data_IF_289186258834
#
_entry.id   IF_289186258834
#
_cell.length_a   1.000
_cell.length_b   1.000
_cell.length_c   1.000
_cell.angle_alpha   90.00
_cell.angle_beta   90.00
_cell.angle_gamma   90.00
#
_symmetry.space_group_name_H-M   'P 1'
#
loop_
_entity.id
_entity.type
_entity.pdbx_description
1 polymer ?
#
# COMPACT_ATOMS: atom_id res chain seq x y z
N UNK A 1 -14.31 3.00 -4.04
CA UNK A 1 -14.18 2.40 -3.24
C UNK A 1 -13.35 2.34 -1.96
N UNK A 2 -13.56 1.71 -0.78
CA UNK A 2 -12.50 1.56 0.19
C UNK A 2 -11.66 0.79 0.03
N UNK A 3 -10.04 1.22 0.37
CA UNK A 3 -9.41 0.20 0.81
C UNK A 3 -9.92 -0.89 1.69
N UNK A 4 -9.10 -2.11 0.84
CA UNK A 4 -9.18 -3.50 1.71
C UNK A 4 -8.40 -3.60 3.12
N UNK A 5 -7.73 -2.57 3.55
CA UNK A 5 -6.84 -2.66 4.49
C UNK A 5 -6.58 -1.04 5.39
N UNK A 6 -6.34 -0.60 6.55
CA UNK A 6 -5.82 0.62 7.15
C UNK A 6 -3.96 0.63 7.18
N UNK A 7 -3.57 1.46 7.10
CA UNK A 7 -2.52 1.89 6.89
C UNK A 7 -2.39 2.89 7.55
N UNK A 8 -0.75 2.93 8.33
CA UNK A 8 -0.77 4.48 9.14
C UNK A 8 -0.15 5.84 7.82
N UNK A 9 -0.74 6.92 8.37
CA UNK A 9 -0.60 8.07 7.19
C UNK A 9 -1.51 7.60 6.31
N UNK A 10 -2.68 7.18 6.27
CA UNK A 10 -3.73 6.46 5.43
C UNK A 10 -4.76 7.61 5.10
N UNK A 11 -4.73 8.27 3.75
CA UNK A 11 -5.57 9.57 3.12
C UNK A 11 -6.55 9.26 3.00
N UNK A 12 -7.73 8.05 3.74
CA UNK A 12 -8.78 8.04 4.21
C UNK A 12 -9.97 9.20 4.04
N UNK A 13 -9.74 10.08 4.73
CA UNK A 13 -10.36 11.41 5.71
C UNK A 13 -9.94 12.39 4.40
N UNK A 14 -9.00 12.56 3.40
CA UNK A 14 -8.73 13.32 2.90
C UNK A 14 -9.12 12.93 1.33
N UNK A 15 -9.02 11.74 0.79
CA UNK A 15 -9.06 11.43 -0.51
C UNK A 15 -9.76 12.12 -1.35
N UNK A 16 -11.45 12.56 -1.08
CA UNK A 16 -12.28 13.41 -1.91
C UNK A 16 -11.47 15.21 -2.09
N UNK A 17 -11.28 15.51 -1.39
CA UNK A 17 -10.05 16.74 -1.57
C UNK A 17 -9.47 16.96 -2.37
N UNK A 18 -7.97 15.51 -2.11
CA UNK A 18 -7.39 15.31 -2.74
C UNK A 18 -7.64 14.68 -4.38
N UNK A 19 -8.39 14.10 -4.99
CA UNK A 19 -8.79 14.09 -5.78
C UNK A 19 -9.56 15.24 -6.55
N UNK A 20 -10.64 15.90 -5.87
CA UNK A 20 -11.17 17.11 -6.25
C UNK A 20 -10.16 18.11 -6.82
N UNK A 21 -8.74 17.72 -6.52
CA UNK A 21 -7.69 18.83 -7.10
C UNK A 21 -7.00 18.33 -8.33
N UNK A 22 -7.24 17.08 -8.48
CA UNK A 22 -6.56 15.98 -9.82
C UNK A 22 -6.87 17.27 -10.89
N UNK A 23 -5.91 17.49 -11.52
CA UNK A 23 -5.73 18.61 -13.29
C UNK A 23 -7.00 17.01 -14.28
N UNK A 24 -7.61 17.78 -15.08
CA UNK A 24 -8.62 16.95 -15.54
C UNK A 24 -8.14 16.66 -16.98
N UNK A 25 -6.80 16.70 -17.24
CA UNK A 25 -5.93 16.35 -18.72
C UNK A 25 -5.09 15.32 -18.30
N UNK A 26 -4.80 14.88 -17.35
CA UNK A 26 -3.66 13.45 -17.27
C UNK A 26 -4.67 12.10 -17.72
N UNK A 27 -3.81 11.27 -18.17
CA UNK A 27 -4.23 10.25 -18.80
C UNK A 27 -3.39 8.83 -18.01
N UNK A 28 -2.43 9.30 -16.95
CA UNK A 28 -1.78 7.94 -16.37
C UNK A 28 -1.55 8.45 -15.03
N UNK A 29 -2.20 8.03 -14.08
CA UNK A 29 -2.04 7.90 -12.42
C UNK A 29 -1.02 7.22 -12.09
N UNK A 30 -0.04 7.67 -11.30
CA UNK A 30 1.00 7.00 -10.69
C UNK A 30 1.13 7.75 -8.90
N UNK A 31 0.62 6.23 -8.36
CA UNK A 31 0.48 6.60 -6.78
C UNK A 31 2.25 6.31 -6.64
N UNK A 32 2.68 7.30 -6.07
CA UNK A 32 4.20 7.11 -5.71
C UNK A 32 4.64 6.42 -4.22
N UNK A 33 4.07 6.67 -3.15
CA UNK A 33 4.09 6.26 -2.28
C UNK A 33 2.48 5.17 -1.77
N UNK A 34 1.91 4.43 -2.14
CA UNK A 34 1.05 3.64 -2.30
C UNK A 34 0.52 3.25 -0.67
N UNK A 35 1.75 2.95 -0.24
CA UNK A 35 0.34 2.83 1.20
C UNK A 35 -0.76 1.84 1.27
N UNK A 36 -1.55 2.53 2.18
CA UNK A 36 -2.73 1.71 1.80
C UNK A 36 -4.02 1.98 0.82
N UNK A 37 -3.45 2.52 0.11
CA UNK A 37 -3.86 2.93 -1.85
C UNK A 37 -4.96 3.51 -1.51
N UNK A 38 -5.30 4.66 -0.78
CA UNK A 38 -6.77 4.98 -0.14
C UNK A 38 -7.18 5.77 -1.41
N UNK A 39 -6.63 6.84 -1.98
CA UNK A 39 -6.65 7.55 -3.15
C UNK A 39 -6.64 6.81 -4.40
N UNK A 40 -5.56 5.78 -4.75
CA UNK A 40 -6.45 4.72 -5.68
C UNK A 40 -7.67 4.09 -6.02
N UNK A 41 -7.74 3.55 -4.55
CA UNK A 41 -9.28 2.76 -4.71
C UNK A 41 -10.57 4.06 -4.67
N UNK A 42 -10.15 5.08 -4.16
CA UNK A 42 -11.53 6.12 -4.05
C UNK A 42 -11.57 6.78 -5.48
N UNK A 43 -10.05 6.81 -6.13
CA UNK A 43 -10.53 7.39 -7.84
C UNK A 43 -11.87 6.58 -8.38
N UNK A 44 -12.19 7.37 -8.70
CA UNK A 44 -13.46 6.03 -10.04
C UNK A 44 -12.35 6.09 -11.26
N UNK A 45 -12.60 4.29 -11.40
CA UNK A 45 -11.85 3.46 -12.29
C UNK A 45 -11.79 4.29 -13.51
N UNK A 46 -11.28 4.66 -14.44
CA UNK A 46 -11.43 5.12 -15.83
C UNK A 46 -10.36 4.34 -17.10
N UNK A 47 -10.07 4.82 -17.78
CA UNK A 47 -9.45 4.45 -19.25
C UNK A 47 -8.05 4.94 -19.10
N UNK A 48 -7.71 5.40 -17.96
CA UNK A 48 -6.11 6.15 -17.05
C UNK A 48 -5.34 4.66 -17.14
N UNK A 49 -4.22 4.99 -17.55
CA UNK A 49 -3.06 4.02 -17.21
C UNK A 49 -3.24 3.97 -15.34
N UNK A 50 -2.92 3.24 -14.50
CA UNK A 50 -2.50 3.55 -13.31
C UNK A 50 -1.90 2.92 -13.13
N UNK A 51 -0.64 2.72 -11.87
CA UNK A 51 0.45 2.54 -11.56
C UNK A 51 0.08 2.50 -9.88
N UNK A 52 0.52 1.78 -8.71
CA UNK A 52 0.49 1.52 -7.32
C UNK A 52 2.20 1.25 -7.27
N UNK A 53 2.86 1.73 -6.90
CA UNK A 53 4.15 1.38 -5.70
C UNK A 53 4.15 1.79 -4.90
N UNK A 54 4.96 0.91 -4.23
CA UNK A 54 5.53 1.12 -2.84
C UNK A 54 7.02 0.68 -2.40
N UNK A 55 7.62 0.59 -1.22
CA UNK A 55 8.75 1.05 -1.72
C UNK A 55 8.71 -0.61 -0.76
N UNK A 56 7.84 -0.92 0.76
CA UNK A 56 7.88 -2.04 1.06
C UNK A 56 7.47 -3.00 0.27
N UNK A 57 8.23 -4.05 0.51
CA UNK A 57 8.37 -5.62 -0.13
C UNK A 57 7.21 -6.66 0.17
N UNK A 58 6.81 -6.57 1.51
CA UNK A 58 5.89 -7.49 2.04
C UNK A 58 4.25 -6.19 1.90
N UNK A 59 4.21 -5.37 1.34
CA UNK A 59 3.45 -4.14 0.95
C UNK A 59 2.97 -4.70 -0.10
N UNK A 60 3.75 -4.44 -1.24
CA UNK A 60 3.53 -4.98 -2.52
C UNK A 60 3.38 -6.37 -2.93
N UNK A 61 3.79 -7.29 -2.11
CA UNK A 61 3.47 -8.44 -1.98
C UNK A 61 1.62 -9.22 -1.48
N UNK A 62 1.30 -8.31 -0.74
CA UNK A 62 0.38 -8.37 -0.74
C UNK A 62 -0.75 -7.48 -1.77
N UNK A 63 -0.54 -6.55 -1.93
CA UNK A 63 -1.13 -6.04 -3.16
C UNK A 63 -1.35 -7.18 -4.61
N UNK A 64 -0.11 -7.89 -4.52
CA UNK A 64 0.05 -8.76 -6.01
C UNK A 64 -0.76 -9.89 -5.07
N UNK A 65 -0.84 -10.58 -3.77
CA UNK A 65 -1.45 -11.24 -3.80
C UNK A 65 -3.23 -11.43 -3.83
N UNK A 66 -3.58 -10.15 -3.40
CA UNK A 66 -5.45 -9.44 -3.37
C UNK A 66 -5.46 -9.42 -4.67
N UNK A 67 -4.70 -8.83 -6.21
CA UNK A 67 -4.82 -9.39 -7.67
C UNK A 67 -5.00 -10.17 -8.08
N UNK A 68 -3.71 -11.62 -7.52
CA UNK A 68 -3.68 -12.87 -8.52
C UNK A 68 -3.88 -13.93 -8.12
N UNK A 69 -3.96 -13.81 -7.00
CA UNK A 69 -4.76 -15.35 -6.10
C UNK A 69 -5.80 -14.90 -4.47
N UNK A 70 -6.56 -14.14 -5.15
CA UNK A 70 -7.37 -13.78 -3.62
C UNK A 70 -8.24 -14.90 -3.26
N UNK A 71 -8.80 -15.94 -3.86
CA UNK A 71 -9.05 -17.11 -3.13
C UNK A 71 -8.00 -17.89 -2.08
N UNK A 72 -7.20 -17.80 -2.46
CA UNK A 72 -6.01 -18.86 -1.54
C UNK A 72 -5.81 -17.88 -0.66
N UNK A 73 -5.69 -16.29 -0.91
CA UNK A 73 -5.34 -15.31 0.53
C UNK A 73 -6.05 -15.57 1.31
N UNK A 74 -7.59 -15.58 0.86
CA UNK A 74 -8.48 -15.81 1.84
C UNK A 74 -8.69 -17.19 2.76
N UNK A 75 -8.54 -18.01 1.73
CA UNK A 75 -8.52 -19.24 2.05
C UNK A 75 -7.48 -19.52 3.37
N UNK A 76 -6.25 -18.92 3.13
CA UNK A 76 -5.25 -18.91 4.47
C UNK A 76 -5.54 -17.74 5.72
N UNK A 77 -6.45 -17.24 5.41
CA UNK A 77 -7.19 -16.10 6.43
C UNK A 77 -8.23 -16.74 6.94
N UNK A 78 -8.64 -17.41 6.62
CA UNK A 78 -10.09 -18.03 7.45
C UNK A 78 -9.72 -18.63 8.64
N UNK A 79 -8.74 -19.06 8.85
CA UNK A 79 -8.59 -19.48 9.95
C UNK A 79 -7.50 -18.85 11.11
N UNK A 80 -7.33 -17.62 10.65
CA UNK A 80 -6.59 -16.40 11.04
C UNK A 80 -7.53 -16.27 12.57
N UNK A 81 -6.50 -16.53 13.36
CA UNK A 81 -7.25 -16.41 14.96
C UNK A 81 -6.96 -14.73 15.24
N UNK A 82 -7.62 -14.07 16.19
CA UNK A 82 -7.19 -13.34 16.98
C UNK A 82 -6.74 -13.53 18.00
N UNK A 83 -4.94 -13.90 18.01
CA UNK A 83 -4.51 -14.15 19.69
C UNK A 83 -3.30 -13.54 19.81
N UNK A 84 -2.98 -12.99 20.66
CA UNK A 84 -1.33 -12.33 20.81
C UNK A 84 -0.39 -13.50 20.24
N UNK A 85 -0.34 -14.91 20.99
CA UNK A 85 0.71 -15.38 20.78
C UNK A 85 1.05 -15.79 19.04
N UNK A 86 -0.14 -16.02 18.59
CA UNK A 86 -0.22 -15.53 16.90
C UNK A 86 0.21 -14.56 16.28
N UNK A 87 0.02 -13.47 16.90
CA UNK A 87 0.30 -11.97 16.23
C UNK A 87 2.19 -12.36 16.70
N UNK A 88 2.66 -12.56 17.90
CA UNK A 88 4.05 -12.62 18.36
C UNK A 88 4.72 -13.73 17.81
N UNK A 89 4.13 -14.60 17.24
CA UNK A 89 4.59 -15.56 16.33
C UNK A 89 4.97 -15.29 14.91
N UNK A 90 3.66 -14.43 14.14
CA UNK A 90 3.91 -14.57 12.85
C UNK A 90 4.72 -12.88 12.70
N UNK A 91 4.87 -12.34 13.71
CA UNK A 91 5.77 -11.07 14.03
C UNK A 91 7.10 -11.47 13.54
N UNK A 92 7.62 -12.65 14.59
CA UNK A 92 8.96 -12.99 14.71
C UNK A 92 9.26 -13.82 13.43
N UNK A 93 8.20 -14.79 12.91
CA UNK A 93 8.28 -15.29 11.81
C UNK A 93 8.61 -14.00 10.32
N UNK A 94 7.88 -13.35 10.34
CA UNK A 94 8.28 -11.86 9.57
C UNK A 94 9.83 -11.21 9.45
N UNK A 95 10.02 -11.52 10.75
CA UNK A 95 11.69 -10.38 10.49
C UNK A 95 12.69 -11.45 10.71
N UNK A 96 12.08 -12.50 10.43
CA UNK A 96 13.43 -13.59 10.10
C UNK A 96 13.47 -14.18 8.98
N UNK A 97 14.69 -14.25 7.93
CA UNK A 97 15.02 -14.76 6.77
C UNK A 97 14.24 -16.17 6.52
N UNK A 98 12.84 -15.85 6.21
CA UNK A 98 12.96 -17.89 6.44
C UNK A 98 12.07 -17.49 5.16
N UNK A 99 12.26 -18.61 3.98
CA UNK A 99 11.66 -18.94 2.51
C UNK A 99 9.92 -19.35 3.15
N UNK A 100 9.11 -18.36 2.88
CA UNK A 100 7.80 -18.46 3.15
C UNK A 100 6.97 -18.25 1.86
N UNK A 101 6.21 -19.05 1.28
CA UNK A 101 5.58 -19.02 0.19
C UNK A 101 4.84 -17.10 0.08
N UNK A 102 4.33 -16.32 -1.05
CA UNK A 102 3.65 -15.50 -1.38
C UNK A 102 2.75 -15.15 -0.59
N UNK A 103 1.71 -15.94 -0.82
CA UNK A 103 0.33 -15.86 -0.20
C UNK A 103 0.50 -15.86 1.15
N UNK A 104 1.22 -16.79 1.88
CA UNK A 104 1.27 -17.17 3.36
C UNK A 104 2.04 -15.85 4.14
N UNK A 105 2.91 -15.92 3.40
CA UNK A 105 3.82 -14.47 3.94
C UNK A 105 2.73 -13.13 3.54
N UNK A 106 1.71 -12.95 2.37
CA UNK A 106 0.86 -11.79 2.24
C UNK A 106 -0.49 -12.23 3.58
N UNK A 107 -0.97 -13.09 3.98
CA UNK A 107 -1.70 -13.52 4.79
C UNK A 107 -1.31 -13.10 6.27
N UNK A 108 0.64 -13.69 6.49
CA UNK A 108 0.57 -13.15 7.47
C UNK A 108 0.71 -11.39 7.81
N UNK A 109 1.00 -10.81 6.82
CA UNK A 109 1.39 -9.60 6.88
C UNK A 109 0.27 -8.71 6.83
N UNK A 110 -1.31 -9.38 6.49
CA UNK A 110 -2.61 -8.85 6.42
C UNK A 110 -3.14 -8.60 8.06
N UNK A 111 -2.64 -10.05 8.56
CA UNK A 111 -2.74 -10.10 10.33
C UNK A 111 -2.29 -9.56 11.22
N UNK A 112 -1.05 -8.92 10.66
CA UNK A 112 -0.02 -8.44 11.31
C UNK A 112 -0.94 -6.71 11.09
N UNK A 113 -1.13 -5.84 9.90
CA UNK A 113 -2.27 -5.20 9.87
C UNK A 113 -3.30 -4.85 10.40
N UNK A 114 -4.02 -6.40 10.39
CA UNK A 114 -5.36 -5.72 10.91
C UNK A 114 -5.30 -6.26 12.76
N UNK A 115 -4.32 -7.13 13.42
CA UNK A 115 -4.65 -7.44 14.84
C UNK A 115 -3.46 -6.12 15.75
N UNK A 116 -2.78 -5.28 14.94
CA UNK A 116 -1.87 -4.55 15.37
C UNK A 116 -2.89 -3.09 15.88
N UNK A 117 -2.43 -2.69 16.86
CA UNK A 117 -2.71 -1.11 17.59
C UNK A 117 -2.53 -0.11 16.16
N UNK A 118 -3.71 0.89 16.00
CA UNK A 118 -3.46 1.80 14.56
C UNK A 118 -2.65 1.29 13.44
N UNK A 119 -2.83 -0.25 13.09
CA UNK A 119 -1.69 -0.94 11.81
C UNK A 119 -0.74 -0.55 11.79
N UNK A 120 0.54 -0.54 13.11
CA UNK A 120 1.53 0.06 12.93
C UNK A 120 2.92 -1.30 13.15
N UNK A 121 1.89 -2.84 12.87
CA UNK A 121 2.90 -3.86 12.91
C UNK A 121 3.87 -4.45 14.15
N UNK A 122 3.95 -3.59 15.13
CA UNK A 122 4.23 -4.10 16.17
C UNK A 122 3.57 -4.10 17.92
N UNK A 123 2.93 -3.95 18.10
CA UNK A 123 1.90 -3.76 18.85
C UNK A 123 0.44 -4.62 18.82
N UNK A 124 0.10 -5.62 19.40
CA UNK A 124 -1.00 -6.65 19.35
C UNK A 124 -2.27 -5.48 19.99
N UNK A 125 -3.25 -5.20 19.35
CA UNK A 125 -4.44 -4.47 19.41
C UNK A 125 -5.46 -5.86 20.59
N UNK A 126 -5.63 -5.56 21.40
CA UNK A 126 -6.40 -6.32 22.28
C UNK A 126 -7.89 -5.95 21.72
N UNK A 127 -8.41 -5.92 20.76
CA UNK A 127 -9.66 -5.33 20.72
C UNK A 127 -10.59 -6.56 19.43
N UNK A 128 -11.55 -7.14 19.65
CA UNK A 128 -12.76 -7.75 18.98
C UNK A 128 -12.17 -7.74 17.46
N UNK A 129 -12.38 -8.52 16.39
CA UNK A 129 -11.56 -8.35 14.91
C UNK A 129 -12.03 -9.98 14.56
N UNK A 130 -13.29 -9.52 13.68
CA UNK A 130 -13.28 -10.57 12.67
C UNK A 130 -13.10 -10.78 11.47
N UNK A 131 -11.79 -11.31 11.06
CA UNK A 131 -10.71 -11.08 9.66
C UNK A 131 -11.91 -11.42 8.65
N UNK A 132 -13.60 -12.59 9.00
CA UNK A 132 -14.37 -12.58 7.67
C UNK A 132 -15.25 -11.12 7.38
N UNK A 133 -14.93 -10.34 8.18
CA UNK A 133 -15.76 -8.75 7.59
C UNK A 133 -14.63 -8.26 6.59
N UNK A 134 -13.35 -8.69 6.19
CA UNK A 134 -12.47 -7.96 5.54
C UNK A 134 -12.14 -8.73 4.20
N UNK A 135 -12.98 -9.89 3.55
CA UNK A 135 -13.24 -11.31 2.55
C UNK A 135 -13.93 -10.32 1.89
N UNK A 136 -15.13 -9.24 1.23
CA UNK A 136 -15.59 -9.22 0.77
C UNK A 136 -14.86 -7.67 0.67
N UNK A 137 -13.65 -7.03 1.28
CA UNK A 137 -12.77 -5.95 0.44
C UNK A 137 -11.06 -6.30 0.08
N UNK A 138 -11.37 -7.39 0.30
CA UNK A 138 -10.27 -8.68 -0.30
C UNK A 138 -10.58 -8.98 -2.31
N UNK A 139 -11.70 -9.22 -1.99
CA UNK A 139 -12.55 -9.72 -3.88
C UNK A 139 -12.98 -8.16 -4.47
N UNK A 140 -13.50 -7.19 -3.41
CA UNK A 140 -13.45 -5.88 -4.36
C UNK A 140 -12.26 -5.28 -4.95
N UNK A 141 -11.41 -5.71 -3.84
CA UNK A 141 -9.85 -4.82 -4.26
C UNK A 141 -9.20 -5.46 -5.54
N UNK A 142 -9.49 -6.96 -5.31
CA UNK A 142 -8.93 -7.82 -6.42
C UNK A 142 -9.71 -7.25 -7.83
N UNK A 143 -10.68 -7.01 -8.29
CA UNK A 143 -11.69 -6.56 -9.19
C UNK A 143 -10.77 -5.04 -9.82
N UNK A 144 -10.67 -4.05 -8.40
CA UNK A 144 -10.19 -2.69 -8.66
C UNK A 144 -9.02 -2.99 -9.09
N UNK A 145 -8.00 -3.80 -8.86
CA UNK A 145 -6.25 -3.83 -9.40
C UNK A 145 -6.83 -4.52 -10.62
N UNK A 146 -6.92 -5.41 -11.67
CA UNK A 146 -6.58 -6.47 -12.23
C UNK A 146 -6.49 -5.19 -13.43
N UNK A 147 -6.44 -3.65 -14.02
CA UNK A 147 -5.70 -3.19 -14.55
C UNK A 147 -4.53 -2.22 -13.95
N UNK A 148 -4.37 -2.65 -13.07
CA UNK A 148 -3.34 -1.58 -12.45
C UNK A 148 -2.12 -2.20 -12.11
N UNK A 149 -1.44 -1.44 -12.87
CA UNK A 149 0.93 -1.93 -12.73
C UNK A 149 0.95 -1.98 -11.07
N UNK A 150 1.30 -2.65 -10.62
CA UNK A 150 1.88 -3.14 -9.09
C UNK A 150 3.24 -3.11 -9.47
N UNK A 151 4.00 -1.85 -9.18
CA UNK A 151 5.74 -1.68 -8.65
C UNK A 151 6.19 -2.01 -7.35
N UNK A 152 7.47 -2.38 -7.03
CA UNK A 152 8.37 -2.42 -6.18
C UNK A 152 9.49 -1.63 -6.06
N UNK A 153 9.47 -0.20 -6.64
CA UNK A 153 10.80 0.87 -6.95
C UNK A 153 11.14 1.52 -6.16
N UNK A 154 11.94 1.80 -6.15
CA UNK A 154 12.63 3.58 -5.49
C UNK A 154 11.65 4.51 -6.29
N UNK A 155 11.40 5.80 -5.57
CA UNK A 155 10.49 6.41 -6.39
C UNK A 155 11.24 7.24 -7.37
N UNK A 156 12.56 7.74 -7.30
CA UNK A 156 13.40 8.36 -8.35
C UNK A 156 13.01 7.58 -9.70
N UNK A 157 13.65 5.92 -9.61
CA UNK A 157 13.43 5.11 -10.89
C UNK A 157 12.01 5.18 -10.80
N UNK A 158 10.86 5.27 -10.39
CA UNK A 158 9.49 4.99 -10.70
C UNK A 158 9.01 6.40 -11.51
N UNK A 159 9.50 7.19 -11.01
CA UNK A 159 9.37 8.82 -11.58
C UNK A 159 9.92 8.21 -12.94
N UNK A 160 11.06 8.46 -13.24
CA UNK A 160 12.07 8.24 -14.73
C UNK A 160 11.30 7.40 -15.38
N UNK A 161 10.46 5.88 -15.01
CA UNK A 161 9.67 5.12 -15.58
C UNK A 161 8.90 6.05 -16.58
N UNK A 162 8.39 6.31 -15.32
CA UNK A 162 6.78 6.41 -15.93
C UNK A 162 6.54 8.45 -16.53
N UNK A 163 7.56 9.00 -16.28
CA UNK A 163 7.54 10.42 -16.90
C UNK A 163 6.93 10.59 -17.86
N UNK A 164 6.02 11.28 -18.57
CA UNK A 164 5.47 11.72 -19.41
C UNK A 164 4.48 12.96 -19.58
N UNK A 165 4.60 13.90 -20.16
CA UNK A 165 3.74 15.37 -20.17
C UNK A 165 2.33 15.04 -19.62
N UNK A 166 1.53 13.30 -19.59
CA UNK A 166 0.27 13.08 -19.55
C UNK A 166 0.25 12.36 -18.10
N UNK A 167 1.64 12.73 -17.52
CA UNK A 167 1.15 11.91 -16.46
C UNK A 167 1.39 12.52 -15.00
N UNK A 168 0.04 12.06 -14.17
CA UNK A 168 0.01 12.88 -12.83
C UNK A 168 0.71 11.88 -11.65
N UNK A 169 1.74 12.15 -11.04
CA UNK A 169 2.40 11.63 -9.82
C UNK A 169 2.14 12.32 -8.44
N UNK A 170 1.19 11.52 -8.01
CA UNK A 170 0.77 11.61 -6.95
C UNK A 170 1.50 10.73 -5.32
N UNK A 171 2.09 11.98 -4.82
CA UNK A 171 3.05 12.19 -4.39
C UNK A 171 2.98 12.02 -2.47
N UNK A 172 2.74 11.30 -1.72
CA UNK A 172 2.39 11.29 -0.47
C UNK A 172 3.37 10.35 0.61
N UNK A 173 5.23 11.08 0.59
CA UNK A 173 5.50 10.20 0.88
C UNK A 173 5.87 10.47 3.02
N UNK A 174 6.15 9.42 3.45
CA UNK A 174 6.59 9.84 5.01
C UNK A 174 7.22 10.89 5.57
N UNK A 175 6.29 11.71 6.51
CA UNK A 175 6.73 13.11 6.84
C UNK A 175 7.83 13.15 7.67
N UNK A 176 8.51 14.56 7.65
CA UNK A 176 9.76 14.83 8.00
C UNK A 176 8.94 14.72 9.56
N UNK A 177 10.70 13.95 10.22
CA UNK A 177 10.17 13.69 11.96
C UNK A 177 9.48 12.77 12.24
N UNK A 178 9.13 11.82 11.23
CA UNK A 178 8.03 10.73 11.38
C UNK A 178 9.08 9.47 10.95
N UNK A 179 10.18 9.48 10.73
CA UNK A 179 10.78 8.38 9.94
C UNK A 179 10.70 6.98 10.68
N UNK A 180 10.52 7.17 11.99
CA UNK A 180 10.42 6.08 12.80
C UNK A 180 9.40 4.91 12.60
N UNK A 181 8.01 5.70 11.95
CA UNK A 181 7.20 4.74 11.82
C UNK A 181 7.51 3.80 11.03
N UNK A 182 8.85 3.49 9.97
CA UNK A 182 8.45 2.93 8.86
C UNK A 182 9.74 1.83 8.92
N UNK A 183 9.73 1.03 10.19
CA UNK A 183 11.14 0.27 10.72
C UNK A 183 11.78 -0.54 9.42
N UNK A 184 11.05 -0.64 8.09
CA UNK A 184 11.47 -1.37 7.03
C UNK A 184 11.92 -0.68 6.07
N UNK A 185 11.56 0.95 5.78
CA UNK A 185 11.84 1.44 4.71
C UNK A 185 12.05 3.28 5.37
N UNK A 186 13.24 3.72 5.65
CA UNK A 186 13.66 4.98 6.71
C UNK A 186 13.73 5.63 4.51
N UNK A 187 12.77 6.80 5.13
CA UNK A 187 12.93 7.98 3.93
C UNK A 187 13.70 9.28 4.51
N UNK A 188 14.60 9.55 4.45
CA UNK A 188 15.36 10.39 5.28
C UNK A 188 15.30 12.08 5.03
N UNK A 189 15.91 12.50 5.16
CA UNK A 189 16.05 14.12 4.55
C UNK A 189 16.92 14.55 3.04
N UNK A 190 17.41 13.52 3.02
CA UNK A 190 18.11 13.78 1.98
C UNK A 190 17.56 12.58 0.95
N UNK A 191 16.25 11.88 0.78
CA UNK A 191 15.47 11.55 0.09
C UNK A 191 14.40 12.38 -0.30
N UNK A 192 13.85 13.30 0.86
CA UNK A 192 12.99 14.19 0.40
C UNK A 192 13.32 15.52 -0.29
N UNK A 193 15.13 15.77 -0.57
CA UNK A 193 15.84 16.62 -1.12
C UNK A 193 15.65 15.74 -2.68
N UNK A 194 15.84 14.67 -3.14
CA UNK A 194 15.85 13.83 -3.96
C UNK A 194 14.98 14.08 -4.61
N UNK A 195 13.16 13.59 -3.98
CA UNK A 195 12.15 13.81 -4.25
C UNK A 195 11.71 15.00 -5.13
N UNK A 196 12.19 16.30 -3.69
CA UNK A 196 11.79 17.15 -4.99
C UNK A 196 12.70 17.86 -5.82
N UNK A 197 13.96 17.40 -6.06
CA UNK A 197 15.12 17.50 -6.88
C UNK A 197 14.33 16.96 -8.38
N UNK A 198 13.92 15.75 -8.26
CA UNK A 198 13.07 14.92 -9.09
C UNK A 198 12.34 15.42 -9.79
N UNK A 199 11.50 16.09 -9.15
CA UNK A 199 9.51 16.33 -9.64
C UNK A 199 9.71 18.07 -9.92
N UNK A 200 10.76 18.70 -9.29
CA UNK A 200 11.05 19.63 -10.38
C UNK A 200 11.23 20.09 -11.47
N UNK A 201 11.94 18.16 -12.19
CA UNK A 201 12.53 18.14 -13.34
C UNK A 201 11.57 17.27 -14.45
N UNK A 202 10.72 17.04 -14.12
CA UNK A 202 9.29 16.11 -14.68
C UNK A 202 8.77 16.83 -15.97
N UNK A 203 8.75 16.42 -16.92
CA UNK A 203 7.24 16.59 -17.85
C UNK A 203 5.73 16.39 -17.44
N UNK A 204 5.72 15.58 -16.58
CA UNK A 204 4.36 15.60 -16.13
C UNK A 204 4.10 16.65 -14.39
N UNK A 205 3.24 16.22 -14.15
CA UNK A 205 1.99 16.70 -13.13
C UNK A 205 2.44 16.36 -11.56
N UNK A 206 2.22 16.66 -10.78
CA UNK A 206 2.59 15.91 -9.38
C UNK A 206 1.52 16.62 -8.61
#
# INVERSE_FOLDING_TARGET
MNSFMSWIGGKKALRDEIISRFPTDYKRYIEVFGGGGWVLFHKAPGNDFEVYNDRNPNLVNLYRCVRDHPDELISELTYALNSRTDFDYIRKVMKTPTEIPDVKRAAYFYQLIRYSYASGLDSYASQPHSMWNNFPLITNACARLQKVVIENKDFEKLIDQYDRPESLFYCDPPYFETEDYYEDVRFTKADHIRLAGRLSSIEGKY
#
